data_IF_662520737582
#
_entry.id   IF_662520737582
#
_cell.length_a   1.000
_cell.length_b   1.000
_cell.length_c   1.000
_cell.angle_alpha   90.00
_cell.angle_beta   90.00
_cell.angle_gamma   90.00
#
_symmetry.space_group_name_H-M   'P 1'
#
loop_
_entity.id
_entity.type
_entity.pdbx_description
1 polymer ?
#
# COMPACT_ATOMS: atom_id res chain seq x y z
N UNK A 1 6.47 7.08 -7.29
CA UNK A 1 7.58 6.12 -7.07
C UNK A 1 6.57 4.98 -7.33
N UNK A 2 6.88 4.38 -8.22
CA UNK A 2 6.74 3.18 -9.12
C UNK A 2 7.80 2.09 -8.93
N UNK A 3 7.30 1.08 -8.40
CA UNK A 3 8.00 -0.30 -7.74
C UNK A 3 7.03 -1.46 -8.07
N UNK A 4 7.75 -2.61 -8.32
CA UNK A 4 7.04 -3.88 -8.41
C UNK A 4 7.89 -4.82 -7.15
N UNK A 5 6.70 -5.48 -6.18
CA UNK A 5 7.15 -5.88 -5.02
C UNK A 5 6.38 -7.24 -5.32
N UNK A 6 7.34 -8.77 -4.70
CA UNK A 6 6.77 -9.52 -4.44
C UNK A 6 5.84 -10.32 -3.00
N UNK A 7 4.88 -10.46 -3.29
CA UNK A 7 3.89 -10.26 -1.63
C UNK A 7 3.66 -11.98 -1.80
N UNK A 8 3.86 -12.42 -0.57
CA UNK A 8 3.67 -13.68 -0.73
C UNK A 8 2.24 -13.89 0.38
N UNK A 9 1.45 -14.69 0.45
CA UNK A 9 -0.21 -14.82 0.92
C UNK A 9 0.09 -16.15 0.70
N UNK A 10 -0.45 -16.99 2.07
CA UNK A 10 -0.84 -18.42 1.92
C UNK A 10 0.22 -19.27 0.56
N UNK A 11 1.59 -18.88 0.71
CA UNK A 11 2.12 -20.10 -0.12
C UNK A 11 2.34 -19.43 -1.85
N UNK A 12 1.59 -18.49 -2.34
CA UNK A 12 0.81 -17.84 -3.54
C UNK A 12 1.76 -16.70 -3.22
N UNK A 13 2.68 -16.62 -4.43
CA UNK A 13 3.24 -15.28 -4.56
C UNK A 13 2.61 -14.25 -5.88
N UNK A 14 2.31 -13.05 -5.29
CA UNK A 14 1.83 -12.03 -5.95
C UNK A 14 2.84 -10.71 -6.56
N UNK A 15 2.62 -10.93 -7.61
CA UNK A 15 3.78 -9.55 -8.18
C UNK A 15 2.66 -8.33 -8.20
N UNK A 16 2.97 -7.43 -7.52
CA UNK A 16 2.35 -6.00 -6.83
C UNK A 16 3.08 -4.64 -7.37
N UNK A 17 2.64 -4.31 -8.38
CA UNK A 17 2.79 -2.93 -9.01
C UNK A 17 2.49 -2.06 -7.91
N UNK A 18 3.52 -1.22 -6.99
CA UNK A 18 3.47 -0.03 -6.06
C UNK A 18 3.52 1.06 -6.57
N UNK A 19 2.39 1.96 -6.87
CA UNK A 19 2.26 3.24 -6.67
C UNK A 19 2.54 4.32 -5.59
N UNK A 20 3.42 4.81 -5.45
CA UNK A 20 3.16 6.14 -4.16
C UNK A 20 3.23 7.24 -4.46
N UNK A 21 1.92 8.34 -4.08
CA UNK A 21 2.77 9.61 -4.51
C UNK A 21 3.08 10.32 -2.71
N UNK A 22 3.94 10.39 -2.36
CA UNK A 22 4.13 11.47 -1.16
C UNK A 22 4.30 12.37 -1.36
N UNK A 23 2.92 13.50 -1.45
CA UNK A 23 2.55 14.71 -0.74
C UNK A 23 3.06 15.19 0.25
N UNK A 24 4.41 15.99 -0.11
CA UNK A 24 5.37 16.53 0.91
C UNK A 24 5.14 17.70 1.51
N UNK A 25 3.77 18.40 0.48
CA UNK A 25 3.59 19.68 1.41
C UNK A 25 2.70 19.34 2.79
N UNK A 26 1.83 18.05 2.41
CA UNK A 26 0.88 18.07 2.89
C UNK A 26 1.06 16.93 4.31
N UNK A 27 2.19 16.60 4.40
CA UNK A 27 2.55 14.90 5.11
C UNK A 27 1.61 13.93 4.80
N UNK A 28 0.92 13.72 3.75
CA UNK A 28 0.28 13.08 3.35
C UNK A 28 1.04 11.89 2.32
N UNK A 29 0.80 10.79 2.55
CA UNK A 29 1.04 9.72 2.12
C UNK A 29 0.01 8.56 1.20
N UNK A 30 0.65 8.08 0.12
CA UNK A 30 -0.74 7.01 -0.59
C UNK A 30 0.48 6.30 -1.63
N UNK A 31 -0.53 5.28 -1.15
CA UNK A 31 0.10 4.10 -2.00
C UNK A 31 -1.09 3.44 -3.02
N UNK A 32 -1.08 3.25 -4.01
CA UNK A 32 -1.40 2.55 -5.07
C UNK A 32 -1.16 0.96 -5.30
N UNK A 33 -1.29 -0.65 -5.08
CA UNK A 33 -1.07 -1.55 -4.98
C UNK A 33 -1.70 -1.96 -5.83
N UNK A 34 -1.38 -2.23 -7.25
CA UNK A 34 -2.13 -3.09 -8.22
C UNK A 34 -1.58 -4.57 -8.32
N UNK A 35 -2.58 -5.92 -8.14
CA UNK A 35 -2.25 -7.26 -8.25
C UNK A 35 -2.68 -7.04 -9.72
N UNK A 36 -3.59 -6.97 -10.94
CA UNK A 36 -3.89 -6.84 -12.14
C UNK A 36 -4.84 -5.75 -12.11
N UNK A 37 -5.34 -5.74 -14.25
CA UNK A 37 -5.74 -4.44 -14.44
C UNK A 37 -7.30 -4.14 -13.51
N UNK A 38 -7.72 -5.02 -12.66
CA UNK A 38 -9.71 -5.04 -12.28
C UNK A 38 -9.35 -4.80 -10.89
N UNK A 39 -7.99 -5.69 -10.13
CA UNK A 39 -7.92 -5.41 -8.73
C UNK A 39 -6.88 -4.72 -8.45
N UNK A 40 -7.05 -3.71 -6.96
CA UNK A 40 -5.85 -2.96 -6.73
C UNK A 40 -6.09 -2.84 -5.67
N UNK A 41 -5.30 -2.55 -4.37
CA UNK A 41 -5.83 -1.83 -2.96
C UNK A 41 -5.19 -0.28 -2.94
N UNK A 42 -6.07 0.52 -2.38
CA UNK A 42 -5.42 1.63 -2.11
C UNK A 42 -5.32 1.96 -0.64
N UNK A 43 -4.23 2.57 -0.16
CA UNK A 43 -3.58 2.65 1.15
C UNK A 43 -3.15 3.68 1.37
N UNK A 44 -3.68 5.29 2.76
CA UNK A 44 -3.08 6.23 2.86
C UNK A 44 -2.83 6.22 4.01
N UNK A 45 -1.79 7.55 4.55
CA UNK A 45 -1.84 8.04 6.19
C UNK A 45 -1.12 9.23 5.88
N UNK A 46 -1.46 10.16 6.88
CA UNK A 46 -1.24 11.53 7.56
C UNK A 46 0.59 10.79 8.67
N UNK A 47 1.29 11.79 8.32
CA UNK A 47 2.58 11.72 9.16
C UNK A 47 2.29 11.40 10.53
N UNK A 48 2.72 10.25 10.88
CA UNK A 48 2.31 9.71 12.14
C UNK A 48 1.29 8.96 12.96
N UNK A 49 0.57 9.03 11.40
CA UNK A 49 -0.81 8.24 11.67
C UNK A 49 -0.92 6.80 11.46
N UNK A 50 -1.23 5.69 11.94
CA UNK A 50 -1.71 4.78 11.15
C UNK A 50 -2.25 4.42 9.99
N UNK A 51 -1.82 3.92 8.67
CA UNK A 51 -1.96 3.37 7.67
C UNK A 51 -3.64 3.06 7.70
N UNK A 52 -4.37 3.16 6.64
CA UNK A 52 -5.67 3.56 6.66
C UNK A 52 -5.88 2.82 5.00
N UNK A 53 -7.39 1.71 4.82
CA UNK A 53 -7.75 1.51 3.34
C UNK A 53 -8.82 2.76 2.57
N UNK A 54 -8.26 2.44 1.68
CA UNK A 54 -8.64 4.03 1.01
C UNK A 54 -10.37 3.74 0.45
N UNK A 55 -10.15 2.62 -0.12
CA UNK A 55 -11.12 2.09 -0.94
C UNK A 55 -12.02 0.58 -0.32
N UNK A 56 -11.95 0.23 0.56
CA UNK A 56 -11.95 -0.96 1.32
C UNK A 56 -12.08 -0.53 3.42
N UNK A 57 -13.56 -0.65 3.38
CA UNK A 57 -14.07 -0.37 5.19
C UNK A 57 -13.43 -1.03 5.83
N UNK A 58 -13.31 -0.81 6.95
CA UNK A 58 -12.88 -1.89 8.01
C UNK A 58 -12.02 -2.77 8.08
N UNK A 59 -10.92 -2.59 7.15
CA UNK A 59 -9.51 -3.34 6.79
C UNK A 59 -8.64 -2.97 7.34
N UNK A 60 -8.40 -2.04 8.32
CA UNK A 60 -7.21 -0.80 8.62
C UNK A 60 -5.80 -2.27 8.92
N UNK A 61 -6.34 -3.11 9.63
CA UNK A 61 -5.13 -4.31 9.88
C UNK A 61 -4.65 -4.35 8.64
N UNK A 62 -5.08 -4.80 7.71
CA UNK A 62 -4.53 -5.08 6.39
C UNK A 62 -3.56 -3.68 5.75
N UNK A 63 -3.83 -2.34 5.96
CA UNK A 63 -3.72 -1.16 5.43
C UNK A 63 -2.20 -1.03 6.32
N UNK A 64 -2.07 -1.28 7.59
CA UNK A 64 -1.02 -1.31 8.24
C UNK A 64 0.01 -2.09 7.59
N UNK A 65 -0.60 -3.66 7.60
CA UNK A 65 0.59 -4.37 7.28
C UNK A 65 1.47 -4.45 5.74
N UNK A 66 0.61 -3.55 5.19
CA UNK A 66 1.13 -3.57 3.57
C UNK A 66 1.88 -2.04 3.55
N UNK A 67 1.11 -1.20 4.33
CA UNK A 67 2.31 0.05 4.57
C UNK A 67 3.50 -0.32 5.37
N UNK A 68 3.05 -1.26 6.22
CA UNK A 68 4.65 -1.49 7.10
C UNK A 68 6.16 -2.42 6.02
N UNK A 69 5.14 -3.35 4.86
CA UNK A 69 5.63 -3.60 4.00
C UNK A 69 6.63 -2.85 2.64
N UNK A 70 5.88 -1.66 2.64
CA UNK A 70 6.43 -0.75 1.37
C UNK A 70 7.32 0.19 1.99
N UNK A 71 7.57 0.01 3.54
CA UNK A 71 8.27 1.23 3.97
C UNK A 71 9.29 0.36 4.69
N UNK A 72 9.35 -1.16 4.96
CA UNK A 72 10.57 -1.77 4.69
C UNK A 72 11.53 -2.78 3.93
N UNK A 73 10.81 -2.34 2.43
CA UNK A 73 11.29 -2.77 1.11
C UNK A 73 12.18 -1.41 0.97
N UNK A 74 13.73 -2.49 0.31
CA UNK A 74 14.84 -1.11 0.42
C UNK A 74 15.47 -0.42 -0.76
#
# INVERSE_FOLDING_TARGET
MKEIINLNFNNTEYEVEVTGNVDKIEGFIYYSLKFDEENSILISKYDGEKWRMVNMKDHDFFAQKLGEIIENTP
#
